data_IF_844150807743
#
_entry.id   IF_844150807743
#
_cell.length_a   1.000
_cell.length_b   1.000
_cell.length_c   1.000
_cell.angle_alpha   90.00
_cell.angle_beta   90.00
_cell.angle_gamma   90.00
#
_symmetry.space_group_name_H-M   'P 1'
#
loop_
_entity.id
_entity.type
_entity.pdbx_description
1 polymer ?
#
# COMPACT_ATOMS: atom_id res chain seq x y z
N UNK A 1 6.59 37.04 -3.59
CA UNK A 1 6.57 36.39 -4.80
C UNK A 1 5.25 35.33 -4.79
N UNK A 2 4.17 35.96 -5.72
CA UNK A 2 3.18 35.08 -5.45
C UNK A 2 2.76 34.10 -6.66
N UNK A 3 3.35 32.84 -5.85
CA UNK A 3 3.19 31.69 -6.56
C UNK A 3 1.82 31.74 -7.09
N UNK A 4 1.80 31.36 -8.66
CA UNK A 4 0.25 31.50 -9.33
C UNK A 4 -0.59 30.37 -8.15
N UNK A 5 -1.74 30.65 -8.13
CA UNK A 5 -2.36 30.23 -6.87
C UNK A 5 -3.27 28.69 -7.31
N UNK A 6 -2.73 28.49 -8.77
CA UNK A 6 -3.66 27.30 -9.65
C UNK A 6 -2.38 26.21 -9.88
N UNK A 7 -1.33 26.61 -9.65
CA UNK A 7 0.14 25.75 -10.14
C UNK A 7 0.38 24.43 -9.19
N UNK A 8 -0.30 24.29 -7.54
CA UNK A 8 0.42 23.48 -6.77
C UNK A 8 -1.45 22.83 -6.69
N UNK A 9 -2.18 23.25 -6.79
CA UNK A 9 -3.31 22.48 -7.19
C UNK A 9 -3.38 21.14 -8.22
N UNK A 10 -2.79 22.13 -9.14
CA UNK A 10 -2.74 20.89 -10.40
C UNK A 10 -1.56 19.78 -10.44
N UNK A 11 -0.84 20.48 -9.51
CA UNK A 11 0.18 19.44 -9.67
C UNK A 11 0.09 18.66 -8.20
N UNK A 12 -0.78 18.97 -7.59
CA UNK A 12 -1.32 17.96 -6.03
C UNK A 12 -2.30 17.27 -6.87
N UNK A 13 -3.50 17.41 -7.46
CA UNK A 13 -4.56 16.54 -7.75
C UNK A 13 -3.47 15.62 -8.99
N UNK A 14 -2.77 16.22 -9.73
CA UNK A 14 -2.15 15.19 -11.28
C UNK A 14 -1.57 14.07 -10.16
N UNK A 15 -0.89 14.29 -9.07
CA UNK A 15 -0.02 13.39 -8.29
C UNK A 15 -1.51 12.19 -7.58
N UNK A 16 -2.25 12.78 -7.31
CA UNK A 16 -3.63 12.39 -6.50
C UNK A 16 -4.37 11.32 -7.30
N UNK A 17 -4.46 11.92 -8.44
CA UNK A 17 -5.26 11.01 -9.21
C UNK A 17 -4.48 9.83 -10.18
N UNK A 18 -3.34 9.88 -10.17
CA UNK A 18 -2.07 8.88 -10.29
C UNK A 18 -1.93 7.97 -9.37
N UNK A 19 -1.77 8.51 -8.26
CA UNK A 19 -2.06 6.78 -6.93
C UNK A 19 -2.99 6.71 -6.49
N UNK A 20 -4.29 7.65 -6.74
CA UNK A 20 -5.42 6.58 -6.51
C UNK A 20 -5.92 5.83 -7.57
N UNK A 21 -5.24 5.48 -9.05
CA UNK A 21 -5.39 4.50 -10.04
C UNK A 21 -4.62 3.45 -9.44
N UNK A 22 -3.18 3.83 -8.91
CA UNK A 22 -2.55 2.98 -8.50
C UNK A 22 -2.91 1.91 -6.94
N UNK A 23 -3.80 2.90 -6.16
CA UNK A 23 -4.34 2.48 -5.32
C UNK A 23 -5.48 1.25 -5.38
N UNK A 24 -6.11 1.71 -6.42
CA UNK A 24 -7.30 0.61 -6.25
C UNK A 24 -6.65 -0.66 -7.72
N UNK A 25 -6.00 0.05 -8.61
CA UNK A 25 -5.52 -1.67 -9.03
C UNK A 25 -4.33 -2.34 -8.02
N UNK A 26 -3.87 -1.74 -7.22
CA UNK A 26 -3.07 -2.60 -6.16
C UNK A 26 -4.40 -3.47 -4.86
N UNK A 27 -4.90 -2.57 -4.60
CA UNK A 27 -6.46 -3.69 -3.95
C UNK A 27 -6.76 -4.22 -5.04
N UNK A 28 -7.15 -3.78 -5.80
CA UNK A 28 -8.04 -5.49 -6.87
C UNK A 28 -6.83 -6.54 -6.85
N UNK A 29 -5.41 -6.29 -7.23
CA UNK A 29 -4.90 -7.54 -7.14
C UNK A 29 -4.88 -8.32 -6.04
N UNK A 30 -4.60 -7.12 -4.75
CA UNK A 30 -4.65 -8.10 -3.81
C UNK A 30 -5.52 -8.99 -2.94
N UNK A 31 -6.69 -8.59 -3.88
CA UNK A 31 -7.51 -9.33 -3.16
C UNK A 31 -7.99 -10.82 -4.48
N UNK A 32 -7.40 -10.51 -5.63
CA UNK A 32 -7.33 -11.60 -6.28
C UNK A 32 -6.37 -12.29 -6.45
N UNK A 33 -5.25 -12.11 -5.73
CA UNK A 33 -4.07 -12.80 -5.54
C UNK A 33 -4.84 -13.94 -3.63
N UNK A 34 -5.64 -13.55 -3.27
CA UNK A 34 -6.52 -13.74 -1.95
C UNK A 34 -7.40 -14.84 -2.63
N UNK A 35 -8.35 -14.93 -3.40
CA UNK A 35 -9.16 -15.49 -4.03
C UNK A 35 -8.87 -16.80 -5.00
N UNK A 36 -7.49 -16.36 -5.35
CA UNK A 36 -6.57 -17.52 -6.17
C UNK A 36 -6.18 -18.28 -5.37
N UNK A 37 -5.68 -17.93 -4.00
CA UNK A 37 -5.02 -18.69 -3.04
C UNK A 37 -6.05 -19.35 -2.00
N UNK A 38 -7.07 -18.89 -1.97
CA UNK A 38 -8.43 -19.66 -1.49
C UNK A 38 -9.10 -21.13 -2.37
N UNK A 39 -8.99 -20.66 -3.47
CA UNK A 39 -9.35 -21.75 -4.74
C UNK A 39 -8.44 -22.59 -4.83
N UNK A 40 -7.27 -22.08 -4.82
CA UNK A 40 -5.76 -23.24 -5.45
C UNK A 40 -5.85 -24.05 -4.02
N UNK A 41 -5.63 -23.90 -2.71
CA UNK A 41 -5.51 -24.24 -1.64
C UNK A 41 -6.47 -25.13 -0.19
N UNK A 42 -7.41 -23.83 -0.41
CA UNK A 42 -8.41 -24.05 0.61
C UNK A 42 -7.87 -24.62 1.89
N UNK A 43 -6.83 -23.83 1.87
CA UNK A 43 -5.78 -23.68 3.48
C UNK A 43 -5.66 -22.50 4.36
N UNK A 44 -6.20 -22.54 5.24
CA UNK A 44 -6.03 -21.62 6.43
C UNK A 44 -5.02 -20.78 6.59
N UNK A 45 -4.08 -22.18 6.89
CA UNK A 45 -2.66 -21.36 7.27
C UNK A 45 -2.25 -21.15 6.05
N UNK A 46 -2.17 -21.16 4.71
CA UNK A 46 -1.74 -20.61 3.68
C UNK A 46 -1.99 -19.43 3.39
N UNK A 47 -3.67 -19.37 3.99
CA UNK A 47 -3.93 -18.00 3.62
C UNK A 47 -3.57 -16.82 4.51
N UNK A 48 -3.29 -17.72 5.96
CA UNK A 48 -2.47 -16.62 7.37
C UNK A 48 -1.28 -16.25 7.25
N UNK A 49 -0.49 -17.29 6.44
CA UNK A 49 0.77 -16.81 6.12
C UNK A 49 1.39 -15.81 4.79
N UNK A 50 0.41 -15.78 3.96
CA UNK A 50 0.19 -14.92 2.88
C UNK A 50 -0.15 -13.60 3.60
N UNK A 51 -1.19 -13.08 4.68
CA UNK A 51 -1.42 -11.69 5.17
C UNK A 51 -0.25 -11.45 5.75
N UNK A 52 0.39 -12.32 6.67
CA UNK A 52 1.23 -12.14 7.42
C UNK A 52 2.55 -11.88 6.84
N UNK A 53 2.87 -11.88 5.48
CA UNK A 53 3.89 -11.78 4.61
C UNK A 53 3.48 -10.65 3.78
N UNK A 54 2.50 -10.30 3.25
CA UNK A 54 2.02 -8.75 2.97
C UNK A 54 1.79 -7.66 4.10
N UNK A 55 1.43 -8.12 5.57
CA UNK A 55 1.95 -6.88 6.40
C UNK A 55 3.25 -6.91 7.31
N UNK A 56 3.79 -7.71 7.26
CA UNK A 56 5.12 -7.85 8.50
C UNK A 56 6.04 -7.18 7.96
N UNK A 57 6.47 -6.85 6.52
CA UNK A 57 7.38 -6.12 5.91
C UNK A 57 6.78 -4.66 6.13
N UNK A 58 5.73 -4.29 6.00
CA UNK A 58 5.34 -2.77 6.12
C UNK A 58 5.42 -2.53 7.62
N UNK A 59 5.31 -3.51 8.73
CA UNK A 59 5.19 -2.89 10.55
C UNK A 59 6.50 -3.10 10.64
N UNK A 60 7.63 -3.85 10.19
CA UNK A 60 9.02 -3.89 10.72
C UNK A 60 9.68 -3.19 10.08
N UNK A 61 9.28 -2.50 8.80
CA UNK A 61 10.21 -1.83 8.00
C UNK A 61 9.80 -0.06 8.40
N UNK A 62 8.56 0.48 8.68
CA UNK A 62 8.02 1.52 8.58
C UNK A 62 8.83 2.23 8.98
N UNK A 63 9.04 1.84 10.73
CA UNK A 63 9.90 3.45 11.23
C UNK A 63 11.42 3.54 10.42
N UNK A 64 11.88 2.42 9.68
CA UNK A 64 13.01 2.76 8.92
C UNK A 64 12.38 3.61 7.57
N UNK A 65 11.97 2.95 7.17
CA UNK A 65 11.33 3.57 6.08
C UNK A 65 11.10 5.46 5.66
N UNK A 66 10.48 5.84 6.97
CA UNK A 66 10.09 7.24 7.75
C UNK A 66 11.46 7.77 7.29
N UNK A 67 12.57 7.48 8.11
CA UNK A 67 14.10 8.08 8.38
C UNK A 67 14.54 8.04 7.39
N UNK A 68 14.60 6.59 6.02
CA UNK A 68 15.35 6.66 4.92
C UNK A 68 14.49 7.83 3.83
N UNK A 69 13.06 8.03 3.80
CA UNK A 69 12.64 8.86 3.33
C UNK A 69 12.79 10.45 3.57
N UNK A 70 12.71 10.71 4.69
CA UNK A 70 13.26 12.05 5.09
C UNK A 70 15.26 12.71 4.90
N UNK A 71 15.79 11.48 4.34
CA UNK A 71 17.14 11.66 3.88
C UNK A 71 17.42 11.15 2.17
N UNK A 72 15.81 10.86 1.88
CA UNK A 72 16.10 10.99 0.49
C UNK A 72 15.19 11.34 -0.60
N UNK A 73 15.64 11.24 -1.63
CA UNK A 73 14.44 12.45 -2.59
C UNK A 73 12.96 11.23 -2.84
N UNK A 74 12.11 11.96 -1.91
CA UNK A 74 10.80 11.59 -1.85
C UNK A 74 10.14 10.82 -3.47
N UNK A 75 10.26 12.21 -4.33
CA UNK A 75 9.93 11.29 -5.64
C UNK A 75 10.74 10.22 -6.30
N UNK A 76 12.12 10.37 -5.70
CA UNK A 76 12.85 8.67 -6.26
C UNK A 76 12.53 7.23 -5.26
N UNK A 77 12.20 7.74 -3.87
CA UNK A 77 11.96 6.75 -3.50
C UNK A 77 10.34 6.00 -3.93
N UNK A 78 9.50 6.98 -4.52
CA UNK A 78 8.15 6.77 -4.56
C UNK A 78 8.18 5.85 -6.24
N UNK A 79 8.88 5.99 -6.98
CA UNK A 79 9.01 5.73 -8.35
C UNK A 79 9.90 4.41 -8.15
N UNK A 80 11.05 4.29 -7.05
CA UNK A 80 11.73 3.00 -7.45
C UNK A 80 10.80 2.05 -6.47
N UNK A 81 9.61 2.39 -5.28
CA UNK A 81 8.76 1.64 -4.58
C UNK A 81 8.29 0.68 -5.59
N UNK A 82 7.30 2.46 -6.73
CA UNK A 82 6.31 1.48 -7.87
C UNK A 82 6.92 0.48 -8.78
N UNK A 83 8.20 0.89 -9.08
CA UNK A 83 8.92 0.11 -10.55
C UNK A 83 9.16 -1.45 -9.61
N UNK A 84 10.07 -1.51 -8.67
CA UNK A 84 9.85 -2.46 -7.46
C UNK A 84 8.69 -3.53 -7.54
N UNK A 85 7.65 -3.46 -7.23
CA UNK A 85 6.37 -3.87 -7.51
C UNK A 85 5.77 -4.21 -8.74
N UNK A 86 5.42 -2.95 -9.59
CA UNK A 86 5.74 -3.66 -11.13
C UNK A 86 6.47 -4.65 -11.43
N UNK A 87 7.51 -4.49 -12.06
CA UNK A 87 8.39 -5.86 -11.70
C UNK A 87 8.27 -7.01 -11.14
N UNK A 88 8.34 -7.02 -9.89
CA UNK A 88 7.58 -8.49 -9.21
C UNK A 88 6.43 -9.04 -10.08
N UNK A 89 5.40 -7.69 -10.07
CA UNK A 89 3.95 -8.05 -10.38
C UNK A 89 4.44 -8.55 -12.01
N UNK A 90 5.17 -8.48 -13.10
CA UNK A 90 5.46 -8.45 -14.19
C UNK A 90 5.90 -9.75 -14.36
N UNK A 91 6.96 -10.03 -13.44
CA UNK A 91 7.75 -11.45 -13.81
C UNK A 91 6.71 -12.82 -12.69
N UNK A 92 6.00 -12.31 -12.11
CA UNK A 92 5.05 -12.65 -11.71
C UNK A 92 3.75 -13.68 -12.71
N UNK A 93 3.41 -12.15 -13.39
CA UNK A 93 2.55 -12.74 -14.93
C UNK A 93 3.24 -13.27 -16.06
N UNK A 94 4.43 -13.23 -16.19
CA UNK A 94 5.34 -13.71 -16.96
C UNK A 94 4.99 -15.31 -16.75
N UNK A 95 5.82 -15.61 -15.09
CA UNK A 95 5.59 -16.99 -14.96
C UNK A 95 4.40 -18.14 -14.86
N UNK A 96 3.09 -16.54 -14.76
CA UNK A 96 1.70 -17.53 -14.89
C UNK A 96 1.22 -17.90 -16.62
N UNK A 97 2.00 -17.07 -17.42
CA UNK A 97 1.71 -17.84 -18.84
C UNK A 97 2.75 -18.90 -19.59
N UNK A 98 3.65 -19.81 -18.66
CA UNK A 98 4.22 -20.78 -18.66
C UNK A 98 4.07 -21.68 -17.87
N UNK A 99 3.67 -21.51 -16.46
CA UNK A 99 3.12 -23.05 -15.47
C UNK A 99 2.01 -22.05 -14.69
N UNK A 100 1.30 -23.00 -14.07
CA UNK A 100 0.79 -23.08 -12.93
C UNK A 100 1.64 -22.23 -11.75
N UNK A 101 1.32 -20.94 -11.24
CA UNK A 101 1.92 -20.26 -9.75
C UNK A 101 1.70 -20.78 -8.71
N UNK A 102 3.13 -21.56 -8.66
CA UNK A 102 3.68 -22.05 -7.27
C UNK A 102 3.35 -21.06 -5.96
N UNK A 103 2.52 -21.50 -4.85
CA UNK A 103 2.30 -20.79 -3.95
C UNK A 103 3.46 -20.27 -3.36
N UNK A 104 4.71 -20.72 -3.35
CA UNK A 104 5.53 -19.79 -2.85
C UNK A 104 6.42 -18.24 -3.47
N UNK A 105 5.52 -18.54 -4.85
CA UNK A 105 6.23 -17.16 -6.36
C UNK A 105 5.36 -16.45 -5.38
N UNK A 106 3.97 -16.82 -5.33
CA UNK A 106 2.83 -15.33 -4.91
C UNK A 106 3.27 -15.12 -3.51
N UNK A 107 4.17 -15.81 -2.40
CA UNK A 107 4.44 -15.28 -1.54
C UNK A 107 5.44 -14.31 -1.42
N UNK A 108 6.79 -14.50 -2.37
CA UNK A 108 7.78 -13.55 -2.31
C UNK A 108 7.36 -12.21 -3.34
N UNK A 109 6.33 -12.65 -4.32
CA UNK A 109 6.11 -11.27 -4.64
C UNK A 109 5.08 -10.32 -3.87
N UNK A 110 4.43 -11.19 -2.69
CA UNK A 110 3.35 -10.02 -1.87
C UNK A 110 4.70 -9.37 -0.53
N UNK A 111 5.53 -10.10 -0.84
CA UNK A 111 6.79 -9.75 0.60
C UNK A 111 7.33 -8.50 -0.52
N UNK A 112 7.88 -8.41 -1.60
CA UNK A 112 8.44 -7.39 -2.26
C UNK A 112 7.31 -6.22 -2.55
N UNK A 113 6.16 -6.89 -2.63
CA UNK A 113 5.05 -5.55 -2.58
C UNK A 113 4.91 -5.13 -1.19
N UNK A 114 4.79 -5.70 -0.29
CA UNK A 114 4.78 -5.13 1.52
C UNK A 114 5.97 -4.09 1.73
N UNK A 115 7.22 -4.96 1.33
CA UNK A 115 8.06 -4.07 1.41
C UNK A 115 8.12 -2.40 0.25
N UNK A 116 7.70 -2.48 -0.73
CA UNK A 116 7.25 -0.84 -1.66
C UNK A 116 6.62 -0.09 -1.18
N UNK A 117 5.49 -0.70 -0.57
CA UNK A 117 4.95 -0.09 0.09
C UNK A 117 5.10 0.38 1.48
N UNK A 118 5.91 -0.48 1.82
CA UNK A 118 6.95 0.55 2.95
C UNK A 118 7.29 1.62 2.91
N UNK A 119 8.16 1.72 2.11
CA UNK A 119 8.95 2.50 1.52
C UNK A 119 7.84 3.91 1.04
N UNK A 120 6.75 3.34 -0.41
CA UNK A 120 6.26 4.63 -0.84
C UNK A 120 5.22 4.97 0.10
N UNK A 121 4.66 4.67 1.34
CA UNK A 121 3.22 5.04 2.08
C UNK A 121 3.69 6.45 2.68
N UNK A 122 5.32 6.67 3.58
CA UNK A 122 5.58 7.50 4.11
C UNK A 122 5.88 8.18 3.04
N UNK A 123 6.76 8.24 1.93
CA UNK A 123 7.51 9.17 1.36
C UNK A 123 6.09 10.15 0.28
N UNK A 124 4.84 9.23 0.15
CA UNK A 124 3.77 10.01 -0.84
C UNK A 124 3.24 10.79 0.77
N UNK A 125 2.77 10.24 1.62
CA UNK A 125 2.58 11.28 2.75
C UNK A 125 3.50 12.59 3.24
N UNK A 126 4.85 12.54 3.10
CA UNK A 126 5.60 13.41 3.21
C UNK A 126 5.77 14.15 1.84
N UNK A 127 5.04 13.86 0.98
CA UNK A 127 5.28 14.96 -0.31
C UNK A 127 4.44 15.90 -0.14
N UNK A 128 3.06 15.54 0.62
CA UNK A 128 1.72 16.19 0.37
C UNK A 128 2.16 17.92 1.35
N UNK A 129 3.01 18.32 2.16
CA UNK A 129 3.04 18.99 2.73
C UNK A 129 3.91 19.78 2.24
N UNK A 130 4.49 19.35 1.32
CA UNK A 130 5.99 20.12 0.50
C UNK A 130 5.20 20.44 -0.34
N UNK A 131 4.15 20.06 -1.72
CA UNK A 131 3.69 21.01 -2.55
C UNK A 131 2.37 21.85 -2.12
N UNK A 132 1.48 21.16 -1.04
CA UNK A 132 0.51 21.76 -0.71
C UNK A 132 0.58 23.08 0.47
N UNK A 133 -0.24 24.41 0.40
CA UNK A 133 -0.03 25.45 1.32
C UNK A 133 -0.58 25.06 2.47
N UNK A 134 -0.29 25.91 3.68
CA UNK A 134 -0.70 25.16 5.05
C UNK A 134 -1.87 25.18 5.09
N UNK A 135 -2.19 26.39 5.14
CA UNK A 135 -4.31 26.69 4.87
C UNK A 135 -4.87 25.45 4.90
N UNK A 136 -4.17 24.69 3.49
CA UNK A 136 -5.30 23.53 2.76
C UNK A 136 -4.61 22.31 2.38
N UNK A 137 -3.92 22.20 3.96
CA UNK A 137 -3.29 20.70 4.41
C UNK A 137 -4.33 19.49 4.81
N UNK A 138 -5.13 20.27 5.72
CA UNK A 138 -6.03 19.36 6.25
C UNK A 138 -7.05 19.00 4.98
N UNK A 139 -7.67 19.80 4.30
CA UNK A 139 -8.34 19.25 2.92
C UNK A 139 -7.89 18.53 2.20
N UNK A 140 -6.59 18.63 1.99
CA UNK A 140 -5.87 17.71 0.81
C UNK A 140 -5.33 16.27 1.78
N UNK A 141 -5.02 16.19 2.97
CA UNK A 141 -5.23 15.28 3.34
C UNK A 141 -5.93 14.63 3.65
N UNK A 142 -7.28 15.25 3.90
CA UNK A 142 -8.77 14.75 3.38
C UNK A 142 -8.77 13.87 2.01
N UNK A 143 -8.70 14.38 0.88
CA UNK A 143 -8.99 13.94 -0.08
C UNK A 143 -8.12 12.95 -0.34
N UNK A 144 -7.34 12.65 0.24
CA UNK A 144 -5.75 11.66 0.09
C UNK A 144 -6.73 10.36 0.72
N UNK A 145 -6.99 10.56 2.13
CA UNK A 145 -7.92 9.30 2.66
C UNK A 145 -9.38 9.24 2.27
N UNK A 146 -9.77 9.52 1.34
CA UNK A 146 -11.07 9.42 1.08
C UNK A 146 -10.68 8.86 -0.39
N UNK A 147 -9.95 8.84 -1.19
CA UNK A 147 -8.98 8.16 -2.24
C UNK A 147 -8.93 6.66 -1.52
N UNK A 148 -7.94 6.74 -0.17
CA UNK A 148 -7.86 5.30 0.54
C UNK A 148 -9.02 4.60 0.42
N UNK A 149 -10.13 5.15 0.96
CA UNK A 149 -11.42 4.64 1.52
C UNK A 149 -12.08 4.16 0.85
N UNK A 150 -12.12 5.09 -0.50
CA UNK A 150 -13.43 4.72 -1.47
C UNK A 150 -12.50 3.06 -2.10
N UNK A 151 -10.83 3.31 -2.14
CA UNK A 151 -10.30 1.89 -3.29
C UNK A 151 -10.57 1.09 -2.21
N UNK A 152 -10.44 1.20 -0.65
CA UNK A 152 -10.77 -0.19 0.62
C UNK A 152 -12.15 -0.84 0.07
N UNK A 153 -13.42 -0.10 -0.64
CA UNK A 153 -14.70 -0.31 -0.98
C UNK A 153 -14.86 -0.93 -1.74
N UNK A 154 -13.93 -0.22 -3.17
CA UNK A 154 -14.39 -0.72 -4.39
C UNK A 154 -13.50 -1.54 -4.90
N UNK A 155 -12.46 -2.11 -4.37
CA UNK A 155 -11.24 -2.73 -4.47
C UNK A 155 -11.82 -4.21 -4.71
N UNK A 156 -12.07 -4.88 -3.31
CA UNK A 156 -12.67 -6.21 -3.37
C UNK A 156 -13.65 -6.50 -4.15
N UNK A 157 -15.22 -5.65 -4.69
CA UNK A 157 -15.82 -5.96 -5.21
C UNK A 157 -15.58 -5.70 -7.10
N UNK A 158 -14.93 -4.89 -7.10
CA UNK A 158 -14.16 -4.85 -8.76
C UNK A 158 -13.46 -6.48 -8.91
N UNK A 159 -12.54 -6.74 -7.66
CA UNK A 159 -11.28 -8.15 -7.75
C UNK A 159 -12.38 -9.12 -7.69
N UNK A 160 -13.26 -9.45 -7.45
CA UNK A 160 -14.98 -10.30 -7.91
C UNK A 160 -15.27 -10.45 -8.68
N UNK A 161 -15.43 -9.54 -9.62
CA UNK A 161 -15.96 -9.75 -10.78
C UNK A 161 -14.91 -9.43 -11.65
N UNK A 162 -14.14 -9.05 -11.93
CA UNK A 162 -12.59 -9.24 -12.60
C UNK A 162 -11.91 -10.82 -12.12
N UNK A 163 -12.03 -11.19 -11.12
CA UNK A 163 -11.45 -12.48 -10.68
C UNK A 163 -12.84 -13.94 -11.80
N UNK A 164 -13.94 -13.50 -11.84
CA UNK A 164 -14.43 -13.91 -12.28
C UNK A 164 -14.55 -14.49 -13.86
N UNK A 165 -14.14 -13.39 -14.78
CA UNK A 165 -14.07 -13.28 -16.24
C UNK A 165 -12.91 -13.14 -16.24
N UNK A 166 -11.61 -12.56 -15.75
CA UNK A 166 -10.32 -12.68 -16.29
C UNK A 166 -9.33 -13.43 -15.92
N UNK A 167 -8.26 -14.51 -16.27
CA UNK A 167 -6.99 -14.69 -15.73
C UNK A 167 -6.63 -13.61 -14.63
N UNK A 168 -5.76 -14.93 -13.97
CA UNK A 168 -5.16 -13.76 -12.81
C UNK A 168 -3.88 -12.63 -13.35
N UNK A 169 -3.00 -13.30 -14.78
CA UNK A 169 -2.08 -12.71 -14.92
C UNK A 169 -2.82 -11.01 -15.81
N UNK A 170 -3.97 -11.40 -16.50
CA UNK A 170 -4.71 -9.74 -16.41
C UNK A 170 -4.91 -8.99 -15.83
N UNK A 171 -5.33 -9.52 -14.54
CA UNK A 171 -5.47 -8.65 -13.18
C UNK A 171 -3.81 -7.87 -12.89
N UNK A 172 -2.84 -9.07 -12.42
CA UNK A 172 -1.56 -8.46 -12.97
C UNK A 172 -0.82 -7.27 -13.58
N UNK A 173 -1.69 -7.48 -14.87
CA UNK A 173 -1.38 -6.86 -15.88
C UNK A 173 -1.64 -5.26 -15.69
N UNK A 174 -3.22 -5.18 -15.24
CA UNK A 174 -4.21 -3.78 -14.46
C UNK A 174 -2.91 -3.02 -13.31
N UNK A 175 -2.68 -4.11 -12.28
CA UNK A 175 -1.77 -3.09 -11.61
C UNK A 175 -0.65 -2.58 -11.98
N UNK A 176 -0.11 -3.40 -12.79
CA UNK A 176 1.15 -2.78 -13.55
C UNK A 176 1.18 -1.71 -14.29
N UNK A 177 0.14 -1.26 -15.07
CA UNK A 177 -0.71 -0.25 -15.88
C UNK A 177 -0.84 1.03 -14.62
N UNK A 178 -1.41 0.52 -13.44
CA UNK A 178 -1.76 1.55 -12.57
C UNK A 178 0.02 2.29 -11.95
N UNK A 179 -0.13 1.25 -11.78
CA UNK A 179 1.91 1.29 -11.34
C UNK A 179 2.55 2.14 -12.40
N UNK A 180 2.32 1.99 -13.72
CA UNK A 180 3.46 3.08 -14.60
C UNK A 180 2.74 4.14 -14.51
N UNK A 181 1.43 4.48 -14.61
CA UNK A 181 0.54 5.50 -14.91
C UNK A 181 0.82 6.09 -13.67
N UNK A 182 0.98 5.71 -11.93
CA UNK A 182 1.78 6.20 -10.78
C UNK A 182 2.87 7.08 -11.02
N UNK A 183 4.03 6.05 -11.22
CA UNK A 183 5.67 6.41 -12.12
C UNK A 183 5.29 8.03 -12.98
N UNK A 184 4.29 7.73 -13.97
CA UNK A 184 4.42 9.12 -14.82
C UNK A 184 4.04 10.16 -13.88
N UNK A 185 2.91 10.21 -13.54
CA UNK A 185 2.02 11.00 -12.61
C UNK A 185 3.14 11.73 -12.06
N UNK A 186 3.51 10.97 -10.96
CA UNK A 186 4.88 11.67 -10.12
C UNK A 186 6.27 11.85 -10.74
N UNK A 187 6.54 11.40 -11.98
CA UNK A 187 7.81 12.02 -12.67
C UNK A 187 7.49 13.54 -13.07
N UNK A 188 5.90 13.73 -13.25
CA UNK A 188 5.54 14.91 -14.29
C UNK A 188 5.40 16.25 -12.93
N UNK A 189 5.00 15.36 -11.40
CA UNK A 189 4.73 16.66 -10.66
C UNK A 189 6.11 17.03 -10.12
N UNK A 190 5.93 18.60 -10.04
CA UNK A 190 7.36 19.05 -9.55
C UNK A 190 7.31 18.78 -8.11
N UNK A 191 8.15 18.18 -7.60
CA UNK A 191 7.97 17.59 -6.08
C UNK A 191 9.51 18.73 -5.33
N UNK A 192 9.08 19.55 -4.65
CA UNK A 192 11.10 20.10 -4.24
C UNK A 192 11.55 19.23 -3.85
N UNK A 193 12.69 18.36 -4.08
CA UNK A 193 13.77 17.87 -3.42
C UNK A 193 14.92 18.56 -2.18
N UNK A 194 14.97 18.58 -0.93
CA UNK A 194 14.90 18.75 0.05
C UNK A 194 16.57 19.36 0.02
N UNK A 195 17.31 20.40 0.10
CA UNK A 195 18.20 20.61 0.36
C UNK A 195 19.19 19.45 0.90
N UNK A 196 19.84 18.40 0.49
CA UNK A 196 20.55 17.26 1.47
C UNK A 196 22.17 17.69 1.70
N UNK A 197 22.14 17.92 2.84
CA UNK A 197 23.29 18.42 3.31
C UNK A 197 24.15 16.61 3.58
N UNK A 198 25.09 16.50 2.38
CA UNK A 198 25.10 15.13 2.21
C UNK A 198 26.14 14.35 3.15
N UNK A 199 26.86 15.20 4.02
CA UNK A 199 28.19 15.15 5.00
C UNK A 199 27.71 14.68 6.72
N UNK A 200 26.67 14.18 7.09
CA UNK A 200 26.86 14.10 8.55
C UNK A 200 25.87 13.18 8.80
N UNK A 201 25.57 12.14 7.62
CA UNK A 201 24.10 11.23 7.63
C UNK A 201 23.99 9.96 8.22
N UNK A 202 25.45 9.24 8.54
CA UNK A 202 25.63 7.93 9.01
C UNK A 202 25.14 7.41 10.60
N UNK A 203 25.78 8.14 10.80
CA UNK A 203 25.83 8.43 12.69
C UNK A 203 24.24 8.86 13.05
N UNK A 204 23.93 9.25 12.74
CA UNK A 204 22.38 9.98 13.21
C UNK A 204 21.15 9.13 12.59
N UNK A 205 20.82 8.19 12.16
CA UNK A 205 20.13 7.30 11.81
C UNK A 205 19.74 6.38 12.98
N UNK A 206 20.43 5.52 13.95
CA UNK A 206 20.24 5.06 14.55
C UNK A 206 20.05 5.95 16.05
N UNK A 207 20.40 7.06 15.88
CA UNK A 207 19.86 8.42 16.92
C UNK A 207 18.63 8.78 16.44
N UNK A 208 18.01 8.96 15.67
CA UNK A 208 16.78 9.55 15.35
C UNK A 208 15.63 8.56 15.12
N UNK A 209 15.92 7.00 15.43
CA UNK A 209 15.09 6.46 15.82
C UNK A 209 15.15 6.39 17.26
N UNK A 210 16.22 6.16 18.28
CA UNK A 210 16.04 6.10 19.63
C UNK A 210 15.55 7.27 19.61
N UNK A 211 15.52 8.79 19.45
CA UNK A 211 15.05 9.69 19.91
C UNK A 211 13.37 9.63 19.38
N UNK A 212 12.78 9.45 18.30
CA UNK A 212 11.71 8.86 17.61
C UNK A 212 10.95 8.22 19.11
N UNK A 213 11.79 6.67 19.16
CA UNK A 213 11.03 6.01 20.16
C UNK A 213 10.73 7.01 21.60
N UNK A 214 11.97 7.23 22.43
CA UNK A 214 12.52 8.32 23.36
C UNK A 214 11.28 9.06 23.97
N UNK A 215 10.61 10.14 22.50
CA UNK A 215 9.18 10.95 22.64
C UNK A 215 8.22 10.41 23.14
N UNK A 216 8.42 8.98 22.08
CA UNK A 216 7.31 8.22 22.63
C UNK A 216 6.49 7.99 23.77
N UNK A 217 8.09 6.84 24.03
CA UNK A 217 8.10 6.90 25.72
C UNK A 217 7.53 7.89 26.72
N UNK A 218 8.14 8.71 26.48
CA UNK A 218 7.53 10.07 27.09
C UNK A 218 6.17 10.63 27.02
N UNK A 219 5.79 10.34 26.10
CA UNK A 219 4.27 10.65 26.21
C UNK A 219 3.02 9.09 26.48
N UNK A 220 2.77 9.27 27.62
CA UNK A 220 1.83 8.21 27.98
C UNK A 220 0.95 8.04 26.97
N UNK A 221 0.40 8.81 27.07
CA UNK A 221 -0.96 9.04 25.98
C UNK A 221 -0.83 8.63 24.31
N UNK A 222 0.41 9.05 24.01
CA UNK A 222 0.66 8.33 22.66
C UNK A 222 1.24 6.85 22.81
N UNK A 223 1.82 6.63 23.58
CA UNK A 223 2.12 5.35 23.85
C UNK A 223 1.04 4.02 24.52
N UNK A 224 -0.29 4.88 25.08
CA UNK A 224 -1.09 4.13 25.22
C UNK A 224 -1.82 3.74 23.97
N UNK A 225 -2.31 4.77 23.11
CA UNK A 225 -2.70 4.85 21.93
C UNK A 225 -1.81 3.92 20.79
N UNK A 226 -1.20 3.58 21.13
CA UNK A 226 0.51 2.80 20.07
C UNK A 226 -0.19 1.29 20.97
N UNK A 227 -0.42 1.13 22.07
CA UNK A 227 -0.73 -0.41 22.63
C UNK A 227 -1.91 -0.56 22.13
N UNK A 228 -3.43 0.39 22.43
CA UNK A 228 -4.45 -0.08 21.90
C UNK A 228 -4.73 -0.16 20.13
N UNK A 229 -4.08 0.54 19.62
CA UNK A 229 -3.54 -0.02 18.18
C UNK A 229 -3.04 -1.37 17.67
N UNK A 230 -2.38 -1.74 18.60
CA UNK A 230 -1.45 -3.14 18.27
C UNK A 230 -2.28 -3.94 18.75
N UNK A 231 -2.77 -3.84 20.21
CA UNK A 231 -4.38 -4.93 20.47
C UNK A 231 -4.80 -5.21 19.59
N UNK A 232 -5.83 -3.83 19.14
CA UNK A 232 -6.65 -4.18 18.19
C UNK A 232 -6.35 -4.56 16.72
N UNK A 233 -5.27 -4.58 16.19
CA UNK A 233 -4.36 -4.92 15.17
C UNK A 233 -4.30 -6.48 15.12
N UNK A 234 -3.93 -6.86 16.33
CA UNK A 234 -3.23 -8.11 17.04
C UNK A 234 -5.27 -9.35 16.64
N UNK A 235 -6.12 -8.68 17.31
CA UNK A 235 -7.31 -9.46 17.12
C UNK A 235 -8.25 -9.12 15.72
N UNK A 236 -7.52 -8.24 15.07
CA UNK A 236 -8.75 -7.77 13.98
C UNK A 236 -8.14 -8.46 13.13
N UNK A 237 -6.73 -8.41 12.30
CA UNK A 237 -6.03 -9.10 11.33
C UNK A 237 -6.80 -10.71 11.49
N UNK A 238 -6.29 -11.31 12.50
CA UNK A 238 -6.81 -12.84 12.01
C UNK A 238 -8.12 -13.24 11.20
N UNK A 239 -9.21 -12.11 12.20
CA UNK A 239 -10.57 -12.41 11.34
C UNK A 239 -10.82 -12.08 10.32
N UNK A 240 -10.06 -10.70 9.52
CA UNK A 240 -10.01 -10.18 8.19
C UNK A 240 -9.52 -11.19 7.34
N UNK A 241 -8.45 -11.73 7.77
CA UNK A 241 -7.77 -12.54 6.64
C UNK A 241 -8.29 -13.84 6.55
N UNK A 242 -9.10 -14.41 7.24
CA UNK A 242 -10.02 -15.87 7.06
C UNK A 242 -11.04 -15.76 6.74
N UNK A 243 -11.53 -14.54 6.44
CA UNK A 243 -13.19 -14.05 6.17
C UNK A 243 -13.48 -14.77 4.73
N UNK A 244 -12.28 -14.41 3.39
CA UNK A 244 -12.56 -14.99 2.36
C UNK A 244 -12.65 -16.52 2.19
N UNK A 245 -11.70 -17.25 2.91
CA UNK A 245 -11.87 -18.64 3.41
C UNK A 245 -12.93 -19.05 3.58
N UNK A 246 -13.52 -18.37 5.07
CA UNK A 246 -15.09 -18.51 5.89
C UNK A 246 -16.20 -18.74 4.66
N UNK A 247 -16.01 -17.39 3.89
CA UNK A 247 -17.55 -17.15 2.87
C UNK A 247 -17.49 -18.09 2.08
N UNK A 248 -16.58 -18.57 1.39
CA UNK A 248 -15.99 -19.00 -0.07
C UNK A 248 -15.93 -20.81 0.32
N UNK A 249 -15.27 -21.20 1.36
CA UNK A 249 -15.13 -22.85 1.90
C UNK A 249 -16.18 -23.23 2.85
N UNK A 250 -16.38 -22.24 3.48
CA UNK A 250 -17.30 -22.77 4.90
C UNK A 250 -19.15 -22.81 4.80
N UNK A 251 -19.46 -21.13 3.64
CA UNK A 251 -20.61 -20.66 3.43
C UNK A 251 -20.96 -21.18 1.80
N UNK A 252 -19.95 -21.80 1.20
CA UNK A 252 -20.15 -21.97 -0.18
C UNK A 252 -20.51 -20.88 -1.29
N UNK A 253 -20.23 -19.79 -0.63
CA UNK A 253 -19.99 -18.47 -1.05
C UNK A 253 -19.47 -18.41 -2.31
N UNK A 254 -19.64 -17.41 -3.29
CA UNK A 254 -19.15 -17.10 -4.21
C UNK A 254 -18.10 -15.54 -3.77
N UNK A 255 -16.94 -15.36 -4.58
CA UNK A 255 -15.78 -14.70 -4.69
C UNK A 255 -16.85 -12.93 -4.40
N UNK A 256 -18.09 -12.73 -5.13
CA UNK A 256 -19.05 -11.59 -4.79
C UNK A 256 -19.69 -12.00 -3.27
N UNK A 257 -20.01 -12.60 -2.78
CA UNK A 257 -20.30 -13.04 -1.55
C UNK A 257 -19.23 -12.47 -0.49
N UNK A 258 -18.10 -12.84 -0.93
CA UNK A 258 -16.66 -12.63 0.21
C UNK A 258 -17.01 -10.91 0.39
N UNK A 259 -16.75 -10.30 -0.92
CA UNK A 259 -16.82 -8.77 -1.08
C UNK A 259 -17.84 -8.33 -0.68
N UNK A 260 -19.04 -8.74 -0.71
CA UNK A 260 -20.15 -8.03 -0.10
C UNK A 260 -20.40 -8.05 1.37
N UNK A 261 -19.77 -9.10 1.68
CA UNK A 261 -19.29 -8.45 3.84
C UNK A 261 -18.28 -7.62 4.13
N UNK A 262 -17.38 -8.01 3.30
CA UNK A 262 -15.93 -7.28 3.68
C UNK A 262 -16.76 -5.95 3.32
N UNK A 263 -17.38 -5.50 2.98
CA UNK A 263 -17.82 -3.98 2.77
C UNK A 263 -18.54 -3.85 3.80
N UNK A 264 -19.58 -4.64 4.71
CA UNK A 264 -20.56 -4.50 6.08
C UNK A 264 -19.31 -4.09 7.52
N UNK A 265 -18.20 -5.15 7.28
CA UNK A 265 -17.37 -4.44 8.62
C UNK A 265 -16.49 -3.09 8.34
N UNK A 266 -16.71 -2.51 7.57
CA UNK A 266 -16.06 -1.16 7.16
C UNK A 266 -16.82 0.22 7.65
N UNK A 267 -18.41 -0.35 7.50
CA UNK A 267 -19.24 0.71 8.20
C UNK A 267 -19.00 0.43 9.69
#
# INVERSE_FOLDING_TARGET
MTQNNNSWKRNYFTLLIGQGVSFISSGILQMAIIFYLVAKTNSAIILTIATLIGFLPQACLGPFAGVFVDRHSRKGVMIGADLMIAAAGGLLALAALYTELPVWAIMVVLFIRSTGTAFHSPAFSATTPMIVPKDELTKCAGYAQTIQAVSSIISPAAAAFLYAVWPLNAIIMLDIVGAILACVTVAISAIPTPDVCTEQKSQQFMQDIKEGYMVLKRNRGLFALLWIGVIYMFFYMPISSLYPLISMSYFGGTPAHASAADRKSVV
#
